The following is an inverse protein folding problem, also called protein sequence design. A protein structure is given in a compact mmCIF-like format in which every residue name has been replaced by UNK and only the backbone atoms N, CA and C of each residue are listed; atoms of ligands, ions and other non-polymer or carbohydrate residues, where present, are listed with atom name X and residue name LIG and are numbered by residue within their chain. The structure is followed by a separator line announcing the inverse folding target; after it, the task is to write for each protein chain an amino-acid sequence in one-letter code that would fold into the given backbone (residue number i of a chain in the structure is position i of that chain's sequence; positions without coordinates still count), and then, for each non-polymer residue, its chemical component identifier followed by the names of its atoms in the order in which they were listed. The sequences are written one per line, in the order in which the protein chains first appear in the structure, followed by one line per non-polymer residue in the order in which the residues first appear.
data_IF_436622294733
#
_entry.id   IF_436622294733
#
_cell.length_a   1.000
_cell.length_b   1.000
_cell.length_c   1.000
_cell.angle_alpha   90.00
_cell.angle_beta   90.00
_cell.angle_gamma   90.00
#
_symmetry.space_group_name_H-M   'P 1'
#
loop_
_entity.id
_entity.type
_entity.pdbx_description
1 polymer ?
#
# COMPACT_ATOMS: atom_id res chain seq x y z
N UNK A 1 6.00 -30.26 26.73
CA UNK A 1 5.97 -29.01 25.97
C UNK A 1 4.50 -28.62 25.51
N UNK A 2 4.29 -27.45 26.08
CA UNK A 2 2.88 -26.61 25.21
C UNK A 2 2.81 -26.90 23.58
N UNK A 3 1.93 -27.42 23.25
CA UNK A 3 1.68 -27.27 22.13
C UNK A 3 1.59 -25.99 21.56
N UNK A 4 2.78 -25.49 20.70
CA UNK A 4 2.36 -24.18 19.83
C UNK A 4 1.41 -24.06 18.67
N UNK A 5 -0.13 -23.65 19.48
CA UNK A 5 -1.50 -23.59 18.60
C UNK A 5 -0.56 -22.44 17.59
N UNK A 6 -0.56 -22.75 16.12
CA UNK A 6 -0.30 -21.51 15.48
C UNK A 6 -1.20 -20.21 15.28
N UNK A 7 -0.50 -19.47 15.91
CA UNK A 7 -1.52 -18.48 15.67
C UNK A 7 -1.87 -17.71 13.85
N UNK A 8 -2.69 -18.39 13.69
CA UNK A 8 -3.35 -18.03 12.45
C UNK A 8 -4.16 -16.64 12.33
N UNK A 9 -3.73 -16.12 11.76
CA UNK A 9 -4.18 -14.13 11.61
C UNK A 9 -5.39 -14.83 10.60
N UNK A 10 -6.49 -14.50 10.77
CA UNK A 10 -7.72 -14.57 9.51
C UNK A 10 -7.10 -13.55 8.70
N UNK A 11 -7.33 -13.60 7.72
CA UNK A 11 -7.31 -12.98 6.31
C UNK A 11 -8.24 -13.02 5.31
N UNK A 12 -9.24 -11.91 4.63
CA UNK A 12 -9.82 -12.13 3.65
C UNK A 12 -9.63 -13.01 2.24
N UNK A 13 -10.31 -13.86 1.79
CA UNK A 13 -10.09 -14.56 0.99
C UNK A 13 -9.44 -13.78 -0.68
N UNK A 14 -8.33 -14.24 -0.88
CA UNK A 14 -7.83 -13.34 -1.62
C UNK A 14 -7.98 -14.16 -3.12
N UNK A 15 -8.52 -13.90 -4.57
CA UNK A 15 -8.60 -14.50 -5.69
C UNK A 15 -10.34 -15.91 -5.57
N UNK A 16 -10.77 -15.77 -4.23
CA UNK A 16 -11.47 -16.99 -4.01
C UNK A 16 -10.69 -17.68 -2.82
N UNK A 17 -9.38 -17.61 -2.87
CA UNK A 17 -8.56 -18.77 -1.88
C UNK A 17 -8.51 -18.20 -0.88
N UNK A 18 -8.68 -19.18 -0.07
CA UNK A 18 -8.44 -19.17 1.57
C UNK A 18 -6.82 -18.75 1.86
N UNK A 19 -6.60 -17.66 2.20
CA UNK A 19 -5.34 -17.19 2.84
C UNK A 19 -5.07 -17.68 4.56
N UNK A 20 -3.85 -18.49 4.66
CA UNK A 20 -3.57 -18.49 5.80
C UNK A 20 -1.83 -17.94 6.32
N UNK A 21 -2.13 -17.14 7.20
CA UNK A 21 -0.47 -16.98 7.62
C UNK A 21 0.09 -17.89 9.29
N UNK A 22 1.10 -18.36 9.01
CA UNK A 22 1.60 -19.85 9.72
C UNK A 22 3.19 -19.17 9.93
N UNK A 23 3.79 -20.11 10.71
CA UNK A 23 5.22 -19.94 10.87
C UNK A 23 6.06 -21.60 10.65
N UNK A 24 5.43 -21.66 9.70
CA UNK A 24 5.93 -23.30 9.19
C UNK A 24 7.06 -23.18 8.41
N UNK A 25 8.20 -22.40 7.72
CA UNK A 25 9.11 -22.69 7.29
C UNK A 25 8.68 -22.26 5.92
N UNK A 26 7.31 -22.30 5.17
CA UNK A 26 6.96 -21.60 4.20
C UNK A 26 7.67 -20.25 3.72
N UNK A 27 7.07 -20.06 2.22
CA UNK A 27 7.60 -18.49 1.49
C UNK A 27 7.80 -17.27 3.07
N UNK A 28 8.70 -16.87 3.12
CA UNK A 28 8.69 -15.95 4.21
C UNK A 28 8.91 -14.40 3.82
N UNK A 29 8.27 -13.84 4.40
CA UNK A 29 8.27 -12.09 4.24
C UNK A 29 8.69 -11.65 5.49
N UNK A 30 9.23 -10.32 5.70
CA UNK A 30 9.51 -9.58 6.45
C UNK A 30 8.56 -8.78 7.02
N UNK A 31 7.95 -8.52 5.68
CA UNK A 31 6.65 -7.46 6.04
C UNK A 31 5.25 -7.87 6.02
N UNK A 32 4.72 -9.07 7.01
CA UNK A 32 3.94 -9.31 7.44
C UNK A 32 2.66 -8.18 7.81
N UNK A 33 3.57 -6.90 8.57
CA UNK A 33 2.39 -5.85 8.71
C UNK A 33 1.93 -5.17 7.29
N UNK A 34 2.76 -5.51 6.14
CA UNK A 34 1.28 -4.72 4.72
C UNK A 34 0.06 -5.06 4.64
N UNK A 35 0.24 -6.53 5.46
CA UNK A 35 -1.39 -7.24 5.57
C UNK A 35 -2.20 -6.31 6.33
N UNK A 36 -1.90 -6.14 7.29
CA UNK A 36 -2.48 -5.06 8.82
C UNK A 36 -2.66 -3.74 7.94
N UNK A 37 -1.83 -2.92 7.19
CA UNK A 37 -2.06 -2.03 6.52
C UNK A 37 -3.34 -2.14 4.94
N UNK A 38 -3.42 -3.12 4.71
CA UNK A 38 -4.68 -3.68 3.55
C UNK A 38 -5.99 -3.96 3.96
N UNK A 39 -5.94 -4.46 5.51
CA UNK A 39 -7.01 -4.80 6.14
C UNK A 39 -7.97 -3.35 6.86
N UNK A 40 -6.62 -2.50 7.04
CA UNK A 40 -7.35 -1.07 7.48
C UNK A 40 -7.56 -0.22 5.83
N UNK A 41 -6.88 -0.20 4.86
CA UNK A 41 -7.50 0.37 3.56
C UNK A 41 -8.98 -0.57 2.85
N UNK A 42 -9.57 -1.47 3.57
CA UNK A 42 -10.34 -1.90 3.23
C UNK A 42 -11.54 -1.77 3.84
N UNK A 43 -11.51 -0.70 4.93
CA UNK A 43 -12.28 0.32 5.53
C UNK A 43 -12.17 1.52 5.71
N UNK A 44 -11.45 2.18 5.31
CA UNK A 44 -11.41 3.10 4.92
C UNK A 44 -11.22 4.10 3.78
N UNK A 45 -10.69 2.84 2.63
CA UNK A 45 -10.63 3.35 1.28
C UNK A 45 -9.70 4.38 0.94
N UNK A 46 -8.44 4.58 1.76
CA UNK A 46 -7.56 5.89 1.05
C UNK A 46 -7.13 5.74 -0.25
N UNK A 47 -6.48 4.59 -0.21
CA UNK A 47 -5.64 4.60 -2.03
C UNK A 47 -6.91 4.39 -2.70
N UNK A 48 -7.97 3.94 -2.74
CA UNK A 48 -9.29 3.91 -3.80
C UNK A 48 -9.72 5.75 -3.86
N UNK A 49 -9.59 6.00 -2.77
CA UNK A 49 -10.26 7.51 -2.72
C UNK A 49 -9.05 8.50 -3.61
N UNK A 50 -8.06 8.33 -3.21
CA UNK A 50 -6.54 9.28 -3.84
C UNK A 50 -6.92 8.65 -5.51
N UNK A 51 -6.56 7.55 -5.73
CA UNK A 51 -6.61 6.85 -7.10
C UNK A 51 -7.64 7.56 -8.28
N UNK A 52 -8.92 7.58 -7.37
CA UNK A 52 -10.44 8.35 -8.15
C UNK A 52 -10.17 10.36 -8.47
N UNK A 53 -8.88 10.80 -7.90
CA UNK A 53 -8.36 11.92 -8.11
C UNK A 53 -7.32 12.07 -8.94
N UNK A 54 -6.71 11.15 -9.51
CA UNK A 54 -5.74 10.89 -10.44
C UNK A 54 -6.13 10.85 -12.12
N UNK A 55 -6.10 11.56 -13.38
CA UNK A 55 -6.42 11.03 -14.29
C UNK A 55 -5.63 9.93 -14.83
N UNK A 56 -5.70 8.91 -15.09
CA UNK A 56 -5.42 7.71 -15.79
C UNK A 56 -5.10 8.28 -17.64
N UNK A 57 -4.42 8.42 -18.36
CA UNK A 57 -4.61 8.88 -20.00
C UNK A 57 -3.84 7.46 -20.66
N UNK A 58 -3.76 6.40 -19.87
CA UNK A 58 -3.57 5.24 -21.01
C UNK A 58 -4.73 4.37 -21.04
N UNK A 59 -4.30 3.71 -22.53
CA UNK A 59 -5.68 3.15 -23.14
C UNK A 59 -5.47 1.76 -21.89
N UNK A 60 -6.82 2.04 -21.87
CA UNK A 60 -7.64 0.60 -21.04
C UNK A 60 -7.46 -0.79 -21.35
N UNK A 61 -7.19 -0.87 -22.62
CA UNK A 61 -7.18 -2.48 -23.18
C UNK A 61 -5.24 -2.27 -23.31
N UNK A 62 -4.47 -1.85 -22.70
CA UNK A 62 -2.88 -1.91 -22.30
C UNK A 62 -2.56 -2.22 -21.15
N UNK A 63 -3.41 -1.87 -19.99
CA UNK A 63 -3.30 -1.52 -18.49
C UNK A 63 -2.90 -2.76 -17.69
N UNK A 64 -1.60 -2.96 -17.43
CA UNK A 64 -1.40 -3.97 -16.83
C UNK A 64 -1.53 -3.81 -15.57
N UNK A 65 -1.31 -2.67 -14.79
CA UNK A 65 -1.56 -1.90 -13.38
C UNK A 65 -2.19 -1.05 -13.71
N UNK A 66 -3.00 -0.78 -13.05
CA UNK A 66 -4.33 0.19 -12.67
C UNK A 66 -3.62 1.17 -11.60
N UNK A 67 -4.52 2.31 -11.75
CA UNK A 67 -3.72 3.57 -10.94
C UNK A 67 -4.14 2.84 -9.15
N UNK A 68 -4.96 2.21 -9.10
CA UNK A 68 -5.34 1.45 -7.74
C UNK A 68 -4.15 0.71 -7.06
N UNK A 69 -3.81 -0.40 -8.10
CA UNK A 69 -2.56 -1.25 -7.87
C UNK A 69 -1.29 -0.50 -7.67
N UNK A 70 -0.72 0.30 -8.99
CA UNK A 70 0.23 0.94 -8.87
C UNK A 70 0.57 1.96 -6.80
N UNK A 71 -0.88 2.70 -6.46
CA UNK A 71 -0.49 3.41 -5.45
C UNK A 71 -0.81 2.46 -4.64
N UNK A 72 -1.30 1.61 -4.04
CA UNK A 72 -1.29 0.47 -3.11
C UNK A 72 -0.08 0.01 -2.75
N UNK A 73 0.75 -0.65 -3.86
CA UNK A 73 2.25 -1.27 -3.74
C UNK A 73 3.11 -0.12 -2.87
N UNK A 74 2.82 1.08 -3.71
CA UNK A 74 3.80 2.72 -2.99
C UNK A 74 3.46 2.96 -1.85
N UNK A 75 2.47 3.08 -1.20
CA UNK A 75 1.80 3.43 -0.14
C UNK A 75 2.12 2.58 1.11
N UNK A 76 1.98 0.88 0.56
CA UNK A 76 2.78 -0.12 1.66
C UNK A 76 3.53 -0.04 1.81
N UNK A 77 4.27 -0.05 0.67
CA UNK A 77 6.38 0.33 0.76
C UNK A 77 6.18 1.62 1.92
N UNK A 78 6.23 2.54 1.26
CA UNK A 78 6.41 3.54 2.39
C UNK A 78 5.87 3.57 3.95
N UNK A 79 4.67 2.73 3.74
CA UNK A 79 4.33 2.54 5.32
C UNK A 79 4.60 1.52 6.09
N UNK A 80 5.86 0.74 5.33
CA UNK A 80 6.80 -0.02 5.66
C UNK A 80 8.05 0.46 5.96
N UNK A 81 8.48 1.61 5.58
CA UNK A 81 9.90 1.91 5.46
C UNK A 81 10.59 2.18 4.41
N UNK A 82 9.80 1.85 3.12
CA UNK A 82 10.13 1.60 1.69
C UNK A 82 10.46 2.79 1.25
N UNK A 83 11.10 4.04 1.74
CA UNK A 83 10.90 5.15 0.74
C UNK A 83 11.59 5.32 -0.34
N UNK A 84 12.26 4.22 -0.90
CA UNK A 84 12.76 4.49 -2.31
C UNK A 84 12.03 3.59 -3.10
N UNK A 85 11.60 4.38 -4.18
CA UNK A 85 11.20 3.60 -5.73
C UNK A 85 12.37 2.33 -5.74
N UNK A 86 13.22 2.25 -5.80
CA UNK A 86 14.33 1.45 -6.13
C UNK A 86 13.83 -0.28 -5.44
N UNK A 87 13.35 -0.15 -3.81
CA UNK A 87 12.93 -1.01 -3.10
C UNK A 87 11.72 -2.01 -3.66
N UNK A 88 11.30 -1.20 -4.52
CA UNK A 88 10.13 -1.91 -5.25
C UNK A 88 10.64 -3.12 -5.82
N UNK A 89 11.16 -3.11 -6.87
CA UNK A 89 12.15 -4.33 -7.67
C UNK A 89 11.80 -5.19 -7.03
N UNK A 90 12.24 -5.44 -5.83
CA UNK A 90 12.27 -6.85 -4.96
C UNK A 90 10.59 -7.31 -4.37
N UNK A 91 10.05 -6.27 -3.70
CA UNK A 91 9.13 -6.07 -2.66
C UNK A 91 7.67 -6.53 -4.03
N UNK A 92 7.96 -6.37 -5.24
CA UNK A 92 6.84 -6.31 -6.19
C UNK A 92 6.57 -8.28 -6.06
N UNK A 93 7.59 -9.21 -5.75
CA UNK A 93 7.88 -10.74 -5.65
C UNK A 93 7.38 -10.81 -4.53
N UNK A 94 7.29 -10.36 -3.56
CA UNK A 94 7.29 -10.47 -1.91
C UNK A 94 5.97 -10.89 -1.62
N UNK A 95 5.63 -12.13 -0.97
CA UNK A 95 4.21 -12.57 -0.93
C UNK A 95 3.50 -11.86 -0.16
N UNK A 96 3.45 -11.44 0.91
CA UNK A 96 3.06 -10.35 2.28
C UNK A 96 2.48 -9.10 1.31
N UNK A 97 3.41 -8.70 0.64
CA UNK A 97 3.14 -7.50 -0.75
C UNK A 97 1.91 -7.61 -1.61
N UNK A 98 2.19 -8.90 -2.38
CA UNK A 98 0.87 -9.77 -3.05
C UNK A 98 -0.33 -9.45 -2.75
N UNK A 99 -0.17 -10.36 -1.35
CA UNK A 99 -1.56 -10.28 -0.60
C UNK A 99 -1.62 -9.15 -0.01
N UNK A 100 -1.19 -8.16 0.66
CA UNK A 100 -1.73 -6.64 0.82
C UNK A 100 -2.10 -6.39 -0.61
N UNK A 101 -1.52 -6.20 -1.67
CA UNK A 101 -2.14 -5.67 -2.98
C UNK A 101 -3.41 -6.68 -3.54
N UNK A 102 -3.74 -7.35 -2.95
CA UNK A 102 -5.19 -8.84 -3.40
C UNK A 102 -4.79 -9.58 -4.92
N UNK A 103 -3.03 -10.07 -4.91
CA UNK A 103 -2.61 -10.88 -5.26
C UNK A 103 -1.93 -12.22 -4.81
N UNK A 104 -2.59 -13.18 -5.07
CA UNK A 104 -2.04 -14.29 -4.72
C UNK A 104 -0.41 -14.49 -4.59
N UNK A 105 0.11 -14.95 -3.87
CA UNK A 105 1.45 -14.93 -3.57
C UNK A 105 2.16 -15.41 -4.47
N UNK A 106 2.07 -16.93 -4.87
CA UNK A 106 2.37 -17.56 -5.59
C UNK A 106 2.37 -17.42 -7.36
N UNK A 107 1.09 -17.75 -7.71
CA UNK A 107 0.15 -17.55 -9.17
C UNK A 107 0.08 -16.28 -9.18
N UNK A 108 0.04 -15.15 -8.40
CA UNK A 108 -0.57 -14.09 -8.66
C UNK A 108 0.60 -13.45 -9.07
N UNK A 109 -0.21 -12.50 -10.55
CA UNK A 109 1.08 -11.72 -11.27
C UNK A 109 1.66 -10.64 -10.24
N UNK A 110 3.42 -10.58 -10.81
CA UNK A 110 4.01 -9.55 -9.50
C UNK A 110 3.14 -7.98 -9.57
N UNK A 111 3.77 -7.37 -8.42
CA UNK A 111 3.17 -5.85 -8.34
C UNK A 111 3.86 -5.18 -9.65
N UNK A 112 3.90 -4.01 -9.66
CA UNK A 112 4.44 -2.72 -10.68
C UNK A 112 5.78 -2.57 -10.17
N UNK A 113 6.84 -2.62 -11.64
CA UNK A 113 7.59 -2.30 -11.54
C UNK A 113 8.43 -0.84 -11.41
N UNK A 114 9.43 -0.98 -10.66
CA UNK A 114 10.15 0.62 -10.06
C UNK A 114 10.33 1.50 -11.34
N UNK A 115 10.22 1.04 -12.81
CA UNK A 115 10.28 2.18 -13.94
C UNK A 115 8.73 2.65 -13.69
N UNK A 116 7.66 1.86 -13.52
CA UNK A 116 6.61 1.99 -13.32
C UNK A 116 5.85 2.92 -12.34
N UNK A 117 6.62 2.89 -11.44
CA UNK A 117 6.49 3.57 -10.17
C UNK A 117 6.96 5.33 -10.30
N UNK A 118 8.42 5.14 -10.98
CA UNK A 118 8.80 6.19 -10.74
C UNK A 118 8.37 7.28 -12.13
N UNK A 119 7.38 6.73 -13.17
CA UNK A 119 6.73 7.19 -14.27
C UNK A 119 5.52 8.05 -13.15
N UNK A 120 5.35 7.06 -12.31
CA UNK A 120 3.56 7.28 -11.96
C UNK A 120 4.04 8.85 -10.54
N UNK A 121 4.83 8.71 -9.95
CA UNK A 121 5.70 9.73 -9.20
C UNK A 121 5.59 11.19 -10.15
N UNK A 122 6.28 11.23 -10.99
CA UNK A 122 6.35 12.45 -11.61
C UNK A 122 5.64 13.10 -12.93
N UNK A 123 4.56 12.21 -12.98
CA UNK A 123 3.10 12.60 -13.82
C UNK A 123 2.09 13.33 -13.25
N UNK A 124 2.16 13.31 -11.86
CA UNK A 124 0.64 14.70 -11.39
C UNK A 124 1.19 15.83 -11.68
N UNK A 125 0.26 16.18 -12.15
CA UNK A 125 -0.03 17.94 -12.84
C UNK A 125 0.00 18.63 -11.09
N UNK A 126 0.42 19.84 -11.06
CA UNK A 126 -0.13 20.73 -9.91
C UNK A 126 -0.99 20.44 -9.29
N UNK A 127 -2.35 20.74 -10.46
CA UNK A 127 -3.86 20.78 -10.25
C UNK A 127 -3.98 19.48 -9.20
N UNK A 128 -3.25 18.09 -9.57
CA UNK A 128 -3.93 16.75 -8.78
C UNK A 128 -2.74 16.89 -7.81
N UNK A 129 -1.70 17.35 -7.52
CA UNK A 129 -0.96 17.51 -6.35
C UNK A 129 -2.14 17.66 -5.32
N UNK A 130 -2.43 19.34 -5.61
CA UNK A 130 -3.22 20.43 -4.68
C UNK A 130 -4.66 19.24 -3.84
N UNK A 131 -5.05 18.40 -5.24
CA UNK A 131 -6.12 17.83 -5.32
C UNK A 131 -6.55 16.51 -3.97
N UNK A 132 -5.10 16.07 -4.67
CA UNK A 132 -4.28 15.17 -3.45
C UNK A 132 -4.07 15.43 -2.19
N UNK A 133 -3.68 16.41 -2.07
CA UNK A 133 -2.90 17.13 -0.56
C UNK A 133 -4.63 17.44 0.19
N UNK A 134 -5.12 17.99 -0.49
CA UNK A 134 -6.93 18.40 0.34
C UNK A 134 -7.48 16.97 0.43
N UNK A 135 -7.50 15.74 -0.28
CA UNK A 135 -7.96 15.12 -0.17
C UNK A 135 -7.75 14.38 1.23
N UNK A 136 -6.03 14.34 0.98
CA UNK A 136 -5.73 13.30 2.46
C UNK A 136 -5.84 14.18 3.87
N UNK A 137 -6.11 15.66 3.86
CA UNK A 137 -6.56 16.12 4.78
C UNK A 137 -7.92 15.69 5.05
N UNK A 138 -8.80 15.95 4.18
CA UNK A 138 -10.49 15.58 4.15
C UNK A 138 -10.31 13.84 5.05
N UNK A 139 -9.97 12.72 4.51
CA UNK A 139 -9.82 11.58 4.95
C UNK A 139 -9.29 11.83 6.43
N UNK A 140 -7.98 12.68 6.72
CA UNK A 140 -8.08 12.75 7.55
C UNK A 140 -8.97 13.23 9.47
N UNK A 141 -9.21 14.28 8.59
CA UNK A 141 -10.33 15.48 9.05
C UNK A 141 -12.01 14.35 9.70
N UNK A 142 -12.02 12.92 8.34
CA UNK A 142 -12.86 12.51 8.88
C UNK A 142 -12.88 11.18 9.64
N UNK A 143 -11.24 10.55 9.88
CA UNK A 143 -11.23 9.60 10.85
C UNK A 143 -10.91 10.08 12.17
N UNK A 144 -11.53 11.38 12.47
CA UNK A 144 -12.20 11.84 14.24
C UNK A 144 -13.69 11.61 13.98
N UNK A 145 -14.12 10.72 15.24
CA UNK A 145 -15.81 11.29 15.46
C UNK A 145 -16.00 12.53 16.30
N UNK A 146 -14.73 12.84 16.64
CA UNK A 146 -14.77 14.53 17.69
C UNK A 146 -13.85 15.06 16.82
N UNK A 147 -13.89 16.45 16.29
CA UNK A 147 -12.80 17.36 16.09
C UNK A 147 -11.55 17.26 17.33
N UNK A 148 -10.28 17.00 17.14
CA UNK A 148 -9.30 17.24 18.02
C UNK A 148 -9.27 18.42 18.99
N UNK A 149 -9.41 18.84 20.44
CA UNK A 149 -8.94 19.94 20.56
C UNK A 149 -7.69 20.95 20.33
N UNK A 150 -6.88 19.96 20.35
CA UNK A 150 -5.58 20.86 19.28
C UNK A 150 -4.94 19.73 18.05
N UNK A 151 -4.14 20.03 17.73
CA UNK A 151 -3.27 19.48 16.09
C UNK A 151 -1.93 20.21 16.60
N UNK A 152 -0.91 19.23 16.77
CA UNK A 152 0.59 19.33 16.88
C UNK A 152 0.79 19.24 15.47
N UNK A 153 1.51 20.09 15.10
CA UNK A 153 2.05 20.13 13.92
C UNK A 153 4.38 20.14 13.84
N UNK A 154 4.68 18.95 13.86
CA UNK A 154 5.99 19.07 13.81
C UNK A 154 6.46 19.22 12.97
N UNK A 155 7.24 20.37 12.38
CA UNK A 155 8.01 21.03 11.52
C UNK A 155 9.80 20.14 11.06
N UNK A 156 9.71 19.76 12.37
CA UNK A 156 11.25 18.82 12.27
C UNK A 156 11.15 17.65 11.34
N UNK A 157 10.19 16.94 10.93
CA UNK A 157 10.02 15.93 9.70
C UNK A 157 10.28 16.69 8.10
N UNK A 158 11.65 17.06 8.19
CA UNK A 158 12.89 17.31 7.76
C UNK A 158 13.33 15.59 7.29
N UNK A 159 12.93 15.20 6.53
CA UNK A 159 14.00 13.84 5.92
C UNK A 159 15.67 14.42 5.88
N UNK A 160 15.88 13.61 7.24
CA UNK A 160 17.74 12.93 6.98
C UNK A 160 18.00 13.25 5.74
N UNK A 161 18.65 14.21 5.02
CA UNK A 161 19.99 14.39 4.38
C UNK A 161 21.01 13.58 4.74
N UNK A 162 20.97 12.05 4.50
CA UNK A 162 22.46 11.08 4.17
C UNK A 162 23.06 11.49 3.48
N UNK A 163 23.93 12.64 4.18
CA UNK A 163 25.33 12.43 3.19
C UNK A 163 25.80 11.58 3.12
#
# INVERSE_FOLDING_TARGET
MPDDIPLSVPYPAVARKKITAAFDGGRLSSDSGAMLLSLAERRRAVIKTLAALIDDPRDPAHITHTVVDILSGRVFAIACGYADGNDLNWLRSDPAFKLACGRLPETGADLCSQPTISRWENAPTLREIIRLTYALIDIWCRSYTKPPAAVVLDPRFHGDKHR
#
